data_IF_723435230030
#
_entry.id   IF_723435230030
#
_cell.length_a   1.000
_cell.length_b   1.000
_cell.length_c   1.000
_cell.angle_alpha   90.00
_cell.angle_beta   90.00
_cell.angle_gamma   90.00
#
_symmetry.space_group_name_H-M   'P 1'
#
loop_
_entity.id
_entity.type
_entity.pdbx_description
1 polymer ?
#
# COMPACT_ATOMS: atom_id res chain seq x y z
N UNK A 1 -11.66 35.30 -17.06
CA UNK A 1 -10.16 34.95 -16.51
C UNK A 1 -9.14 36.54 -17.50
N UNK A 2 -8.89 37.34 -16.60
CA UNK A 2 -7.88 37.97 -17.36
C UNK A 2 -7.07 37.41 -17.68
N UNK A 3 -6.13 37.91 -18.82
CA UNK A 3 -4.95 37.21 -19.86
C UNK A 3 -3.74 38.21 -19.33
N UNK A 4 -2.25 37.71 -19.15
CA UNK A 4 -1.48 38.81 -18.97
C UNK A 4 0.18 37.87 -19.52
N UNK A 5 0.56 38.28 -19.96
CA UNK A 5 2.06 38.09 -20.29
C UNK A 5 2.83 38.16 -19.44
N UNK A 6 3.68 37.31 -18.18
CA UNK A 6 4.34 37.88 -17.62
C UNK A 6 6.15 36.67 -17.85
N UNK A 7 6.95 37.31 -18.17
CA UNK A 7 8.33 36.25 -18.31
C UNK A 7 8.40 35.72 -18.90
N UNK A 8 7.50 35.98 -20.12
CA UNK A 8 7.43 35.07 -21.96
C UNK A 8 6.49 34.36 -21.27
N UNK A 9 5.61 33.49 -19.85
CA UNK A 9 4.53 32.71 -19.98
C UNK A 9 3.04 33.51 -20.13
N UNK A 10 2.39 32.46 -20.56
CA UNK A 10 0.42 33.15 -20.45
C UNK A 10 0.51 32.62 -19.03
N UNK A 11 -0.42 34.24 -18.61
CA UNK A 11 -0.88 34.04 -17.00
C UNK A 11 -2.08 34.16 -16.98
N UNK A 12 -2.74 33.34 -16.80
CA UNK A 12 -4.82 33.53 -16.18
C UNK A 12 -5.13 33.83 -14.42
N UNK A 13 -6.05 35.45 -14.35
CA UNK A 13 -6.45 35.40 -13.29
C UNK A 13 -6.55 33.96 -12.43
N UNK A 14 -6.33 34.47 -11.27
CA UNK A 14 -6.82 32.83 -10.59
C UNK A 14 -8.45 33.25 -9.84
N UNK A 15 -9.51 31.94 -10.14
CA UNK A 15 -10.78 32.36 -9.91
C UNK A 15 -10.83 32.61 -8.44
N UNK A 16 -11.31 33.26 -7.08
CA UNK A 16 -11.72 33.95 -5.86
C UNK A 16 -10.46 34.22 -5.21
N UNK A 17 -9.08 34.30 -6.36
CA UNK A 17 -7.97 35.36 -5.98
C UNK A 17 -7.36 36.27 -7.08
N UNK A 18 -8.63 37.00 -7.34
CA UNK A 18 -8.47 37.96 -8.61
C UNK A 18 -7.24 38.62 -8.31
N UNK A 19 -6.79 39.04 -6.95
CA UNK A 19 -4.87 40.22 -7.22
C UNK A 19 -4.01 38.98 -8.19
N UNK A 20 -3.93 37.66 -8.32
CA UNK A 20 -3.09 36.65 -8.66
C UNK A 20 -3.55 36.21 -9.67
N UNK A 21 -1.75 35.98 -10.73
CA UNK A 21 -2.37 35.45 -11.84
C UNK A 21 -1.33 34.05 -12.00
N UNK A 22 -1.66 33.16 -12.57
CA UNK A 22 -0.97 31.62 -12.65
C UNK A 22 -0.91 31.99 -13.65
N UNK A 23 0.52 31.02 -13.97
CA UNK A 23 1.34 31.09 -15.56
C UNK A 23 1.11 29.41 -15.65
N UNK A 24 1.53 28.97 -17.63
CA UNK A 24 1.21 27.99 -17.63
C UNK A 24 2.08 26.70 -16.72
N UNK A 25 2.98 27.62 -16.39
CA UNK A 25 4.71 26.07 -15.78
C UNK A 25 3.92 26.38 -14.28
N UNK A 26 3.28 27.08 -13.65
CA UNK A 26 2.30 27.13 -12.38
C UNK A 26 3.25 27.92 -11.39
N UNK A 27 3.76 28.67 -12.37
CA UNK A 27 4.04 29.89 -11.68
C UNK A 27 3.16 31.16 -10.66
N UNK A 28 3.34 31.76 -9.25
CA UNK A 28 2.31 32.83 -9.24
C UNK A 28 2.83 34.09 -8.40
N UNK A 29 2.15 35.19 -9.94
CA UNK A 29 2.06 36.60 -9.55
C UNK A 29 1.18 37.66 -8.69
N UNK A 30 1.34 38.11 -7.76
CA UNK A 30 0.48 38.82 -7.10
C UNK A 30 1.11 40.16 -8.18
N UNK A 31 -0.49 40.05 -8.87
CA UNK A 31 -0.52 41.34 -9.78
C UNK A 31 -1.06 42.81 -9.50
N UNK A 32 -2.07 42.28 -7.86
CA UNK A 32 -2.72 43.37 -7.21
C UNK A 32 -2.64 43.53 -6.00
N UNK A 33 -2.75 44.56 -5.21
CA UNK A 33 -2.54 45.57 -3.57
C UNK A 33 -3.93 45.07 -3.07
N UNK A 34 -4.91 45.54 -4.37
CA UNK A 34 -6.24 45.81 -3.97
C UNK A 34 -6.03 47.55 -3.23
N UNK A 35 -4.78 48.15 -3.07
CA UNK A 35 -4.18 49.83 -2.85
C UNK A 35 -3.42 50.20 -3.95
N UNK A 36 -3.44 51.80 -4.03
CA UNK A 36 -2.20 52.57 -4.65
C UNK A 36 -1.33 51.65 -4.25
N UNK A 37 -0.41 51.42 -5.46
CA UNK A 37 0.89 51.18 -6.06
C UNK A 37 1.69 52.16 -5.65
N UNK A 38 2.83 51.08 -4.70
CA UNK A 38 3.66 51.96 -4.17
C UNK A 38 4.69 52.68 -5.43
N UNK A 39 5.66 53.86 -5.40
CA UNK A 39 6.80 53.94 -6.11
C UNK A 39 7.63 52.90 -6.74
N UNK A 40 8.25 51.56 -5.82
CA UNK A 40 8.97 50.72 -6.03
C UNK A 40 8.00 49.83 -6.98
N UNK A 41 6.32 49.64 -6.85
CA UNK A 41 6.06 48.68 -7.85
C UNK A 41 4.90 49.38 -8.75
N UNK A 42 5.04 50.48 -8.91
CA UNK A 42 4.51 51.29 -10.01
C UNK A 42 5.06 50.84 -11.43
N UNK A 43 4.37 50.86 -12.53
CA UNK A 43 4.68 50.81 -13.79
C UNK A 43 5.43 49.09 -13.97
N UNK A 44 5.50 48.63 -12.86
CA UNK A 44 5.79 46.49 -12.98
C UNK A 44 4.90 45.67 -13.07
N UNK A 45 5.05 44.97 -14.16
CA UNK A 45 3.79 44.34 -14.38
C UNK A 45 3.51 43.32 -13.28
N UNK A 46 3.73 43.06 -12.44
CA UNK A 46 3.63 42.16 -11.22
C UNK A 46 4.43 42.96 -9.84
N UNK A 47 3.43 42.54 -8.75
CA UNK A 47 4.37 43.38 -7.74
C UNK A 47 5.42 41.96 -7.02
N UNK A 48 4.91 40.54 -7.13
CA UNK A 48 5.95 39.62 -6.14
C UNK A 48 5.40 38.29 -7.37
N UNK A 49 6.49 37.41 -6.74
CA UNK A 49 6.34 36.19 -7.79
C UNK A 49 6.32 35.34 -6.38
N UNK A 50 5.03 34.33 -5.72
CA UNK A 50 5.27 33.70 -5.13
C UNK A 50 5.35 32.23 -4.89
N UNK A 51 6.51 31.72 -4.29
CA UNK A 51 7.00 30.21 -4.13
C UNK A 51 6.01 29.22 -3.34
N UNK A 52 6.40 28.74 -4.42
CA UNK A 52 5.28 27.10 -4.40
C UNK A 52 5.82 25.94 -3.50
N UNK A 53 5.42 25.72 -1.85
CA UNK A 53 6.13 24.74 -1.28
C UNK A 53 5.36 22.91 -1.65
N UNK A 54 6.90 22.77 -1.50
CA UNK A 54 6.56 21.07 -1.79
C UNK A 54 7.12 20.78 -0.37
N UNK A 55 6.30 19.75 0.10
CA UNK A 55 6.60 18.53 1.83
C UNK A 55 6.88 17.15 1.11
N UNK A 56 7.41 16.89 1.75
CA UNK A 56 7.33 15.35 2.57
C UNK A 56 6.65 14.80 3.41
N UNK A 57 5.94 13.85 3.25
CA UNK A 57 5.39 13.25 4.15
C UNK A 57 5.32 11.48 3.53
N UNK A 58 5.39 10.55 4.97
CA UNK A 58 5.43 9.16 4.44
C UNK A 58 6.72 9.08 3.20
N UNK A 59 8.00 9.71 3.60
CA UNK A 59 9.11 8.87 2.25
C UNK A 59 8.46 9.77 0.89
N UNK A 60 7.06 9.99 0.57
CA UNK A 60 6.66 10.94 -0.49
C UNK A 60 6.38 12.55 -0.78
N UNK A 61 6.67 12.66 -1.81
CA UNK A 61 6.57 14.39 -2.29
C UNK A 61 4.51 14.28 -2.22
N UNK A 62 4.29 15.20 -1.57
CA UNK A 62 3.09 16.09 -1.82
C UNK A 62 2.84 16.67 -2.64
N UNK A 63 1.76 17.40 -3.10
CA UNK A 63 1.21 18.44 -4.28
C UNK A 63 2.04 19.79 -3.65
N UNK A 64 2.39 20.91 -4.88
CA UNK A 64 3.01 22.05 -4.60
C UNK A 64 1.64 22.56 -4.09
N UNK A 65 1.78 23.29 -2.72
CA UNK A 65 0.82 24.37 -2.58
C UNK A 65 1.44 25.58 -2.14
N UNK A 66 0.53 26.82 -2.21
CA UNK A 66 1.11 28.14 -2.48
C UNK A 66 -0.34 28.69 -1.18
N UNK A 67 0.79 30.15 -0.39
CA UNK A 67 -0.36 30.86 0.34
C UNK A 67 -0.94 32.06 -0.19
N UNK A 68 -1.99 31.93 -0.61
CA UNK A 68 -2.90 33.25 -1.90
C UNK A 68 -3.84 33.68 -0.71
N UNK A 69 -3.99 35.47 -0.83
CA UNK A 69 -5.28 35.91 0.07
C UNK A 69 -6.57 35.66 -0.94
N UNK A 70 -7.33 35.05 -0.23
CA UNK A 70 -9.12 35.26 -0.90
C UNK A 70 -9.18 36.82 -1.39
N UNK A 71 -10.13 36.56 -1.90
CA UNK A 71 -10.70 38.21 -2.28
C UNK A 71 -11.54 38.74 -1.27
N UNK A 72 -12.39 38.05 -0.26
CA UNK A 72 -12.40 38.56 1.27
C UNK A 72 -11.33 38.96 2.06
N UNK A 73 -10.00 38.73 1.58
CA UNK A 73 -8.60 39.36 2.52
C UNK A 73 -8.48 38.23 3.65
N UNK A 74 -9.24 36.46 3.24
CA UNK A 74 -8.32 36.03 4.01
C UNK A 74 -6.88 35.05 3.23
N UNK A 75 -6.16 34.82 4.17
CA UNK A 75 -5.32 33.52 3.51
C UNK A 75 -5.91 31.86 3.33
N UNK A 76 -4.93 31.69 2.34
CA UNK A 76 -5.71 30.31 2.17
C UNK A 76 -4.24 29.22 1.38
N UNK A 77 -4.31 28.41 1.91
CA UNK A 77 -3.18 27.36 1.15
C UNK A 77 -3.77 26.67 0.17
N UNK A 78 -3.50 26.77 -1.22
CA UNK A 78 -4.42 26.29 -2.26
C UNK A 78 -3.34 25.23 -3.66
N UNK A 79 -3.74 23.83 -3.42
CA UNK A 79 -2.58 23.27 -4.71
C UNK A 79 -2.57 23.70 -5.56
N UNK A 80 -1.34 23.89 -5.91
CA UNK A 80 -1.02 24.62 -7.33
C UNK A 80 -1.24 24.31 -8.92
N UNK A 81 -0.94 22.96 -8.72
CA UNK A 81 -1.75 22.09 -10.05
C UNK A 81 -2.83 22.47 -10.12
N UNK A 82 -4.02 22.48 -9.11
CA UNK A 82 -5.32 22.39 -9.42
C UNK A 82 -5.92 23.93 -10.08
N UNK A 83 -5.02 24.94 -9.60
CA UNK A 83 -4.89 26.21 -9.92
C UNK A 83 -4.76 26.57 -11.63
N UNK A 84 -3.57 25.71 -11.94
CA UNK A 84 -3.13 25.80 -12.99
C UNK A 84 -3.73 25.01 -13.99
N UNK A 85 -4.60 23.86 -14.11
CA UNK A 85 -5.34 22.86 -14.71
C UNK A 85 -6.81 23.94 -14.55
N UNK A 86 -7.27 24.54 -13.49
CA UNK A 86 -8.85 25.43 -13.97
C UNK A 86 -8.48 26.36 -15.29
N UNK A 87 -7.19 27.17 -14.90
CA UNK A 87 -6.68 28.23 -15.29
C UNK A 87 -6.67 28.43 -16.79
N UNK A 88 -5.88 26.72 -16.93
CA UNK A 88 -5.90 26.68 -18.53
C UNK A 88 -6.43 25.54 -18.85
N UNK A 89 -7.60 25.21 -18.58
CA UNK A 89 -8.64 24.42 -19.27
C UNK A 89 -8.73 22.69 -18.91
N UNK A 90 -7.85 22.61 -18.60
CA UNK A 90 -7.37 20.80 -18.25
C UNK A 90 -8.78 20.67 -17.54
N UNK A 91 -9.16 21.45 -16.38
CA UNK A 91 -10.22 21.05 -15.97
C UNK A 91 -11.90 22.48 -15.72
N UNK A 92 -12.20 22.30 -16.94
CA UNK A 92 -13.33 23.42 -16.92
C UNK A 92 -14.27 23.78 -16.00
N UNK A 93 -14.99 22.67 -15.41
CA UNK A 93 -15.69 23.12 -13.92
C UNK A 93 -15.34 22.51 -12.77
N UNK A 94 -14.26 23.17 -12.57
CA UNK A 94 -13.25 22.72 -11.56
C UNK A 94 -13.59 20.77 -10.63
N UNK A 95 -12.51 20.99 -9.78
CA UNK A 95 -12.70 19.43 -9.40
C UNK A 95 -13.66 18.98 -8.23
N UNK A 96 -14.35 17.78 -8.87
CA UNK A 96 -15.00 16.61 -8.20
C UNK A 96 -14.03 15.98 -6.71
N UNK A 97 -13.30 17.08 -5.74
CA UNK A 97 -12.54 16.41 -4.74
C UNK A 97 -12.93 14.82 -4.46
N UNK A 98 -14.00 14.34 -4.34
CA UNK A 98 -14.63 12.96 -3.89
C UNK A 98 -14.46 12.29 -5.36
N UNK A 99 -15.03 12.81 -6.27
CA UNK A 99 -14.35 11.45 -7.40
C UNK A 99 -12.92 11.92 -8.31
N UNK A 100 -12.39 13.18 -7.94
CA UNK A 100 -11.01 12.91 -9.49
C UNK A 100 -10.35 14.11 -8.42
N UNK A 101 -9.05 13.42 -8.76
CA UNK A 101 -8.06 14.01 -8.50
C UNK A 101 -6.69 14.64 -9.42
N UNK A 102 -6.03 15.76 -9.23
CA UNK A 102 -5.28 15.76 -10.32
C UNK A 102 -3.64 14.82 -10.44
N UNK A 103 -3.07 14.15 -11.67
CA UNK A 103 -1.75 13.38 -11.17
C UNK A 103 -0.88 14.49 -12.35
N UNK A 104 0.45 13.77 -12.89
CA UNK A 104 1.27 13.87 -13.65
C UNK A 104 1.54 13.07 -14.49
N UNK A 105 1.61 13.29 -15.51
CA UNK A 105 2.02 12.37 -16.95
C UNK A 105 3.53 11.73 -16.97
N UNK A 106 4.54 12.77 -15.86
CA UNK A 106 5.72 12.37 -16.07
C UNK A 106 6.14 11.40 -14.51
N UNK A 107 5.09 11.94 -13.45
CA UNK A 107 5.06 11.40 -12.56
C UNK A 107 5.96 12.82 -11.68
N UNK A 108 6.77 13.20 -12.03
CA UNK A 108 7.33 14.64 -11.47
C UNK A 108 6.28 15.79 -10.80
N UNK A 109 5.83 15.94 -9.76
CA UNK A 109 4.95 16.53 -9.04
C UNK A 109 5.37 18.06 -9.11
N UNK A 110 6.71 18.23 -9.22
CA UNK A 110 7.54 19.49 -9.39
C UNK A 110 7.40 20.30 -10.39
N UNK A 111 6.71 19.38 -11.83
CA UNK A 111 6.70 19.67 -13.32
C UNK A 111 4.87 20.19 -13.27
N UNK A 112 4.66 21.33 -12.88
CA UNK A 112 3.10 22.23 -13.01
C UNK A 112 2.81 22.42 -14.22
N UNK A 113 3.36 22.11 -15.69
CA UNK A 113 2.91 22.94 -16.63
C UNK A 113 1.91 22.27 -17.00
N UNK A 114 0.58 23.07 -17.36
CA UNK A 114 -0.42 22.80 -17.61
C UNK A 114 -0.78 21.17 -18.37
N UNK A 115 0.53 21.26 -19.21
CA UNK A 115 0.29 19.84 -20.31
C UNK A 115 1.02 18.53 -19.71
N UNK A 116 1.66 18.90 -18.69
CA UNK A 116 1.99 17.51 -17.95
C UNK A 116 0.71 16.65 -16.72
N UNK A 117 0.00 18.00 -16.54
CA UNK A 117 -1.51 17.79 -15.60
C UNK A 117 -2.58 16.71 -16.47
N UNK A 118 -2.81 16.29 -15.50
CA UNK A 118 -3.75 14.99 -15.83
C UNK A 118 -5.14 14.86 -14.79
N UNK A 119 -6.32 14.58 -15.24
CA UNK A 119 -7.51 14.79 -14.17
C UNK A 119 -7.50 12.69 -13.96
N UNK A 120 -7.44 12.22 -13.05
CA UNK A 120 -7.72 10.91 -13.06
C UNK A 120 -8.69 10.54 -11.99
N UNK A 121 -9.24 9.34 -12.19
CA UNK A 121 -10.18 9.25 -10.96
C UNK A 121 -10.02 8.72 -9.53
N UNK A 122 -10.47 9.25 -8.67
CA UNK A 122 -9.43 9.13 -7.28
C UNK A 122 -9.77 7.25 -6.59
N UNK A 123 -8.80 7.33 -6.71
CA UNK A 123 -8.84 5.42 -6.17
C UNK A 123 -9.24 6.06 -4.58
N UNK A 124 -10.60 5.42 -3.69
CA UNK A 124 -10.56 5.36 -2.12
C UNK A 124 -9.81 4.05 -2.19
N UNK A 125 -9.51 4.18 -0.87
CA UNK A 125 -8.98 2.61 -0.07
C UNK A 125 -10.43 1.79 -0.36
N UNK A 126 -10.25 0.58 -0.21
CA UNK A 126 -11.58 -0.66 -0.26
C UNK A 126 -11.97 -0.22 -1.22
N UNK A 127 -11.56 0.74 -2.40
CA UNK A 127 -12.49 0.51 -3.80
C UNK A 127 -12.75 -0.76 -4.30
N UNK A 128 -13.54 -1.67 -4.76
CA UNK A 128 -13.42 -3.02 -5.30
C UNK A 128 -13.05 -3.00 -6.99
N UNK A 129 -11.88 -3.76 -6.75
CA UNK A 129 -11.37 -4.61 -7.44
C UNK A 129 -12.13 -4.37 -8.56
N UNK A 130 -11.42 -4.07 -9.68
CA UNK A 130 -12.26 -3.92 -11.13
C UNK A 130 -11.34 -5.33 -11.60
N UNK A 131 -11.91 -5.84 -12.77
CA UNK A 131 -11.09 -7.07 -14.16
C UNK A 131 -9.87 -6.48 -14.57
N UNK A 132 -9.88 -5.08 -14.38
CA UNK A 132 -8.49 -4.52 -15.28
C UNK A 132 -7.18 -4.28 -14.05
N UNK A 133 -7.73 -4.02 -13.22
CA UNK A 133 -7.25 -4.08 -11.89
C UNK A 133 -6.69 -5.09 -11.58
N UNK A 134 -7.30 -6.45 -11.26
CA UNK A 134 -6.78 -7.60 -11.05
C UNK A 134 -5.83 -8.45 -12.25
N UNK A 135 -6.04 -8.21 -13.69
CA UNK A 135 -5.51 -8.25 -14.59
C UNK A 135 -3.82 -7.87 -14.54
N UNK A 136 -4.19 -6.26 -14.17
CA UNK A 136 -2.77 -5.85 -13.83
C UNK A 136 -1.83 -6.23 -12.26
N UNK A 137 -2.57 -6.65 -11.36
CA UNK A 137 -1.58 -7.20 -10.23
C UNK A 137 -1.48 -8.68 -10.12
N UNK A 138 -1.89 -8.65 -11.43
CA UNK A 138 -1.19 -10.97 -11.81
C UNK A 138 -0.03 -10.34 -12.26
N UNK A 139 -0.05 -9.55 -13.76
CA UNK A 139 1.29 -9.10 -13.92
C UNK A 139 2.29 -8.54 -13.02
N UNK A 140 2.21 -7.76 -12.25
CA UNK A 140 2.91 -7.21 -11.51
C UNK A 140 3.35 -8.49 -10.28
N UNK A 141 2.45 -9.68 -10.36
CA UNK A 141 3.13 -10.40 -9.23
C UNK A 141 3.75 -11.41 -10.45
N UNK A 142 3.35 -11.68 -11.28
CA UNK A 142 4.30 -12.46 -12.13
C UNK A 142 5.66 -11.65 -12.64
N UNK A 143 5.98 -10.77 -12.46
CA UNK A 143 6.77 -9.98 -12.46
C UNK A 143 8.03 -10.01 -11.15
N UNK A 144 7.36 -10.11 -9.67
CA UNK A 144 8.03 -10.39 -8.53
C UNK A 144 7.91 -9.34 -7.71
N UNK A 145 7.59 -8.55 -8.12
CA UNK A 145 6.81 -7.12 -7.03
C UNK A 145 6.49 -7.65 -5.76
N UNK A 146 6.67 -7.04 -4.50
CA UNK A 146 6.47 -7.62 -3.20
C UNK A 146 4.93 -7.26 -3.25
N UNK A 147 3.91 -8.14 -2.73
CA UNK A 147 2.88 -8.14 -2.37
C UNK A 147 2.49 -7.08 -1.82
N UNK A 148 2.66 -6.77 -0.84
CA UNK A 148 2.95 -5.41 0.25
C UNK A 148 2.83 -4.38 -0.58
N UNK A 149 3.56 -3.83 -2.00
CA UNK A 149 3.73 -2.71 -2.85
C UNK A 149 2.80 -2.80 -3.15
N UNK A 150 2.27 -3.93 -4.04
CA UNK A 150 0.67 -4.10 -4.57
C UNK A 150 0.34 -3.72 -4.28
N UNK A 151 -0.14 -3.92 -2.62
CA UNK A 151 -1.53 -3.85 -2.22
C UNK A 151 -1.52 -2.41 -1.92
N UNK A 152 -0.76 -1.80 -1.69
CA UNK A 152 -0.62 -0.04 -1.45
C UNK A 152 -0.35 0.72 -2.30
N UNK A 153 -0.74 0.24 -3.84
CA UNK A 153 -0.63 1.00 -5.16
C UNK A 153 -2.05 0.70 -5.33
N UNK A 154 -2.89 -0.22 -5.13
CA UNK A 154 -4.19 -0.55 -5.34
C UNK A 154 -5.00 -0.04 -3.95
N UNK A 155 -4.77 -0.19 -2.75
CA UNK A 155 -5.49 0.81 -1.51
C UNK A 155 -6.37 -0.76 -1.14
N UNK A 156 -5.82 -1.72 -1.25
CA UNK A 156 -6.10 -3.09 -0.67
C UNK A 156 -5.32 -3.77 0.42
N UNK A 157 -6.11 -5.08 0.98
CA UNK A 157 -4.65 -5.68 2.03
C UNK A 157 -4.11 -6.75 1.17
N UNK A 158 -2.58 -7.13 1.80
CA UNK A 158 -1.47 -7.88 1.01
C UNK A 158 -2.28 -9.22 1.26
N UNK A 159 -3.44 -9.41 2.18
CA UNK A 159 -3.98 -10.85 1.96
C UNK A 159 -5.08 -11.00 0.75
N UNK A 160 -5.90 -9.78 0.67
CA UNK A 160 -6.50 -9.94 -0.68
C UNK A 160 -5.39 -9.93 -1.74
N UNK A 161 -4.14 -9.43 -1.81
CA UNK A 161 -3.39 -9.82 -3.27
C UNK A 161 -3.48 -11.40 -2.96
N UNK A 162 -2.42 -11.73 -2.14
CA UNK A 162 -2.67 -13.28 -1.73
C UNK A 162 -3.61 -14.26 -2.15
N UNK A 163 -4.77 -13.77 -1.53
CA UNK A 163 -6.31 -14.69 -2.79
C UNK A 163 -6.05 -14.61 -3.82
N UNK A 164 -5.74 -13.50 -4.54
CA UNK A 164 -5.80 -13.20 -5.96
C UNK A 164 -4.66 -13.88 -6.97
N UNK A 165 -3.20 -13.72 -6.01
CA UNK A 165 -2.23 -14.58 -6.75
C UNK A 165 -2.36 -15.94 -6.67
N UNK A 166 -2.79 -16.77 -5.25
CA UNK A 166 -3.91 -18.27 -4.92
C UNK A 166 -4.91 -19.09 -6.29
N UNK A 167 -5.84 -17.72 -6.54
CA UNK A 167 -6.83 -17.93 -7.87
C UNK A 167 -8.00 -18.37 -6.52
N UNK A 168 -7.88 -17.98 -5.03
CA UNK A 168 -8.62 -17.78 -4.51
C UNK A 168 -9.88 -16.71 -4.51
N UNK A 169 -9.61 -15.69 -4.83
CA UNK A 169 -10.55 -14.88 -5.23
C UNK A 169 -10.29 -14.52 -6.76
N UNK A 170 -11.40 -14.57 -7.62
CA UNK A 170 -11.26 -14.09 -9.51
C UNK A 170 -10.31 -15.30 -10.36
N UNK A 171 -10.78 -16.03 -9.41
CA UNK A 171 -10.17 -17.87 -10.09
C UNK A 171 -11.51 -17.71 -10.71
N UNK A 172 -11.33 -19.48 -11.47
CA UNK A 172 -12.22 -19.93 -11.70
C UNK A 172 -13.14 -21.02 -10.44
N UNK A 173 -13.04 -20.41 -9.15
CA UNK A 173 -13.99 -21.48 -8.00
C UNK A 173 -13.12 -22.69 -7.72
N UNK A 174 -11.89 -22.40 -7.85
CA UNK A 174 -10.60 -23.35 -7.21
C UNK A 174 -9.44 -22.89 -7.06
N UNK A 175 -8.93 -23.04 -5.48
CA UNK A 175 -8.12 -22.55 -5.10
C UNK A 175 -7.37 -23.40 -6.25
N UNK A 176 -6.01 -22.76 -6.79
CA UNK A 176 -4.99 -23.54 -7.92
C UNK A 176 -4.24 -24.19 -7.31
N UNK A 177 -3.80 -24.01 -6.13
CA UNK A 177 -2.72 -24.56 -4.94
C UNK A 177 -3.99 -25.32 -4.05
N UNK A 178 -3.59 -26.31 -3.77
CA UNK A 178 -3.95 -27.48 -2.77
C UNK A 178 -3.28 -27.10 -2.13
N UNK A 179 -4.88 -27.39 -0.73
CA UNK A 179 -4.34 -27.19 0.42
C UNK A 179 -3.22 -28.33 1.06
N UNK A 180 -2.60 -28.18 2.21
CA UNK A 180 -1.56 -28.96 2.41
C UNK A 180 -2.08 -29.85 3.27
N UNK A 181 -2.04 -30.95 3.29
CA UNK A 181 -2.66 -32.53 3.86
C UNK A 181 -1.58 -32.51 4.90
N UNK A 182 -2.68 -33.24 6.23
CA UNK A 182 -1.62 -34.38 7.26
C UNK A 182 -1.06 -35.55 6.62
N UNK A 183 -0.66 -35.73 7.25
CA UNK A 183 -0.07 -37.42 7.01
C UNK A 183 -0.83 -38.52 7.38
N UNK A 184 -1.60 -38.40 8.41
CA UNK A 184 -2.43 -39.13 8.78
C UNK A 184 -3.39 -38.65 9.48
N UNK A 185 -4.42 -39.36 10.09
CA UNK A 185 -5.49 -38.54 10.06
C UNK A 185 -5.75 -38.31 12.00
N UNK A 186 -6.14 -36.86 12.06
CA UNK A 186 -6.29 -36.02 13.47
C UNK A 186 -7.54 -35.04 13.47
N UNK A 187 -7.75 -35.64 14.53
CA UNK A 187 -9.67 -35.27 15.05
C UNK A 187 -9.06 -33.85 15.73
N UNK A 188 -8.41 -33.07 16.22
CA UNK A 188 -8.31 -32.14 16.44
C UNK A 188 -8.15 -30.84 15.10
N UNK A 189 -9.05 -30.31 14.52
CA UNK A 189 -8.80 -29.81 13.23
C UNK A 189 -7.36 -28.67 13.15
N UNK A 190 -7.44 -27.81 14.90
CA UNK A 190 -6.04 -27.04 14.40
C UNK A 190 -4.63 -27.81 14.37
N UNK A 191 -5.08 -29.15 15.33
CA UNK A 191 -3.63 -29.66 15.37
C UNK A 191 -3.42 -30.07 13.58
N UNK A 192 -4.45 -30.87 13.21
CA UNK A 192 -3.89 -31.19 11.62
C UNK A 192 -4.00 -30.60 10.91
N UNK A 193 -4.52 -29.27 10.80
CA UNK A 193 -4.24 -28.29 10.21
C UNK A 193 -2.51 -27.85 10.48
N UNK A 194 -2.31 -27.74 11.42
CA UNK A 194 -0.70 -27.10 12.03
C UNK A 194 0.36 -28.46 11.41
N UNK A 195 -0.04 -29.89 11.34
CA UNK A 195 1.00 -31.18 10.99
C UNK A 195 0.94 -30.64 9.71
N UNK A 196 0.07 -30.70 8.96
CA UNK A 196 0.10 -30.33 7.56
C UNK A 196 1.00 -29.15 6.33
N UNK A 197 1.19 -28.42 7.84
CA UNK A 197 2.81 -27.17 6.98
C UNK A 197 4.03 -28.20 7.85
N UNK A 198 4.07 -28.95 8.06
CA UNK A 198 5.28 -29.90 8.18
C UNK A 198 6.06 -30.69 7.25
N UNK A 199 7.09 -30.65 6.52
CA UNK A 199 7.80 -31.56 5.90
C UNK A 199 7.67 -33.00 6.46
N UNK A 200 7.24 -33.74 5.55
CA UNK A 200 6.79 -35.24 6.33
C UNK A 200 8.15 -36.33 5.11
N UNK A 201 8.62 -37.02 5.93
CA UNK A 201 9.46 -38.23 5.28
C UNK A 201 9.07 -39.56 5.88
N UNK A 202 8.56 -40.47 5.36
CA UNK A 202 8.64 -41.69 5.97
C UNK A 202 9.21 -42.60 6.78
N UNK A 203 8.60 -43.00 7.53
CA UNK A 203 10.29 -43.07 8.98
C UNK A 203 9.46 -44.84 8.98
N UNK A 204 10.50 -45.80 9.71
CA UNK A 204 9.66 -47.18 10.12
C UNK A 204 8.54 -47.27 11.15
N UNK A 205 7.50 -48.09 10.23
CA UNK A 205 6.10 -48.06 11.19
C UNK A 205 6.68 -48.44 13.06
N UNK A 206 5.89 -48.13 13.85
CA UNK A 206 6.26 -48.58 15.08
C UNK A 206 6.51 -47.67 15.73
N UNK A 207 8.00 -47.01 15.31
CA UNK A 207 8.75 -45.86 15.98
C UNK A 207 7.90 -44.27 16.34
N UNK A 208 7.83 -43.98 17.77
CA UNK A 208 7.20 -42.72 17.90
C UNK A 208 8.27 -41.72 18.82
N UNK A 209 8.32 -40.91 18.57
CA UNK A 209 9.27 -40.10 19.09
C UNK A 209 8.77 -38.80 19.42
N UNK A 210 8.84 -38.27 20.55
CA UNK A 210 8.59 -36.56 21.14
C UNK A 210 8.95 -35.78 19.91
N UNK A 211 8.16 -34.28 20.08
CA UNK A 211 8.76 -33.26 19.50
C UNK A 211 9.73 -32.68 20.19
N UNK A 212 10.66 -32.40 19.11
CA UNK A 212 12.16 -31.76 20.20
C UNK A 212 12.32 -30.43 19.28
N UNK A 213 13.11 -29.55 19.28
CA UNK A 213 13.88 -28.58 19.02
C UNK A 213 15.24 -28.39 18.67
N UNK A 214 15.50 -28.67 17.86
CA UNK A 214 17.03 -28.54 17.33
C UNK A 214 17.34 -26.99 17.09
N UNK A 215 18.41 -26.63 17.53
CA UNK A 215 19.31 -25.56 17.15
C UNK A 215 20.36 -25.61 16.01
N UNK A 216 20.64 -24.71 15.33
CA UNK A 216 21.53 -24.73 14.75
C UNK A 216 22.59 -23.70 15.06
N UNK A 217 23.80 -24.25 15.41
CA UNK A 217 25.29 -23.65 16.14
C UNK A 217 25.69 -22.40 15.21
N UNK A 218 25.30 -22.72 14.33
CA UNK A 218 25.72 -21.58 13.31
C UNK A 218 25.23 -20.08 12.78
N UNK A 219 24.07 -20.62 13.18
CA UNK A 219 22.72 -20.18 13.11
C UNK A 219 21.56 -20.32 13.50
N UNK A 220 21.79 -18.91 15.24
CA UNK A 220 21.01 -19.18 16.09
C UNK A 220 19.16 -18.91 15.96
N UNK A 221 18.96 -18.05 14.64
CA UNK A 221 17.54 -18.14 14.32
C UNK A 221 17.05 -19.57 13.31
N UNK A 222 17.92 -20.32 12.94
CA UNK A 222 17.54 -21.54 12.01
C UNK A 222 17.16 -22.75 13.24
N UNK A 223 16.23 -22.64 14.16
CA UNK A 223 15.70 -23.54 14.57
C UNK A 223 14.67 -24.46 14.23
N UNK A 224 14.44 -25.65 14.13
CA UNK A 224 13.74 -27.20 13.46
C UNK A 224 13.36 -27.84 14.76
N UNK A 225 11.80 -27.71 14.62
CA UNK A 225 11.04 -28.81 15.00
C UNK A 225 11.19 -30.04 14.77
N UNK A 226 11.46 -30.80 15.42
CA UNK A 226 11.72 -32.59 15.04
C UNK A 226 10.90 -33.68 15.64
N UNK A 227 9.44 -34.32 15.54
CA UNK A 227 9.26 -35.49 15.64
C UNK A 227 8.63 -36.85 14.84
N UNK A 228 8.70 -37.34 15.59
CA UNK A 228 8.05 -38.66 14.35
C UNK A 228 6.69 -39.26 15.22
N UNK A 229 6.15 -39.48 14.06
CA UNK A 229 4.76 -40.06 14.57
C UNK A 229 3.87 -40.43 13.10
N UNK A 230 3.36 -41.92 13.69
CA UNK A 230 2.17 -42.79 12.77
C UNK A 230 3.27 -43.24 11.11
N UNK A 231 4.62 -43.48 12.11
CA UNK A 231 5.41 -43.75 10.59
C UNK A 231 5.81 -42.70 9.64
N UNK A 232 5.83 -41.31 10.29
CA UNK A 232 6.05 -40.15 9.58
C UNK A 232 7.42 -39.49 10.87
N UNK A 233 8.62 -39.40 9.82
CA UNK A 233 9.32 -38.09 10.47
C UNK A 233 8.76 -36.85 9.88
N UNK A 234 8.36 -36.10 11.15
CA UNK A 234 8.19 -34.46 10.65
C UNK A 234 8.84 -33.29 11.12
N UNK A 235 9.14 -32.36 10.58
CA UNK A 235 10.14 -31.45 10.44
C UNK A 235 9.36 -29.90 10.04
N UNK A 236 9.99 -29.11 10.71
CA UNK A 236 9.55 -27.37 10.65
C UNK A 236 10.49 -26.67 11.09
N UNK A 237 10.78 -25.78 10.34
CA UNK A 237 11.68 -24.70 10.56
C UNK A 237 11.29 -23.39 10.86
N UNK A 238 11.32 -22.68 12.35
CA UNK A 238 11.31 -22.05 12.84
C UNK A 238 12.23 -20.92 13.41
N UNK A 239 11.85 -19.20 12.98
CA UNK A 239 13.14 -18.45 13.29
C UNK A 239 12.95 -17.88 14.97
N UNK A 240 11.52 -17.93 15.58
CA UNK A 240 11.53 -17.85 16.84
C UNK A 240 11.51 -18.60 18.16
N UNK A 241 12.67 -19.32 18.49
CA UNK A 241 12.92 -20.16 19.87
C UNK A 241 11.69 -20.53 21.12
N UNK A 242 11.61 -19.32 21.53
CA UNK A 242 10.32 -19.43 22.62
C UNK A 242 8.79 -20.33 22.17
N UNK A 243 8.61 -19.27 20.87
CA UNK A 243 7.53 -20.26 20.15
C UNK A 243 7.96 -21.17 19.38
N UNK A 244 8.87 -21.88 18.96
CA UNK A 244 8.89 -23.26 18.42
C UNK A 244 9.18 -24.07 19.93
N UNK A 245 9.83 -23.44 21.33
CA UNK A 245 9.20 -24.42 22.30
C UNK A 245 7.36 -24.62 22.98
N UNK A 246 7.20 -23.60 22.55
CA UNK A 246 5.52 -23.20 23.26
C UNK A 246 4.63 -24.44 22.74
N UNK A 247 5.32 -24.47 21.04
CA UNK A 247 4.53 -25.16 19.73
C UNK A 247 4.74 -26.86 20.26
N UNK A 248 5.93 -27.39 20.56
CA UNK A 248 6.58 -28.41 21.14
C UNK A 248 5.89 -28.92 21.88
N UNK A 249 5.92 -28.31 23.11
CA UNK A 249 4.75 -28.49 24.42
C UNK A 249 3.44 -28.97 23.91
N UNK A 250 2.88 -27.53 22.94
CA UNK A 250 1.95 -28.23 22.96
C UNK A 250 1.23 -29.65 22.55
N UNK A 251 2.15 -30.08 20.86
CA UNK A 251 1.95 -31.20 20.29
C UNK A 251 2.63 -31.99 21.19
N UNK A 252 3.73 -32.27 21.85
CA UNK A 252 3.72 -33.22 23.24
C UNK A 252 2.69 -33.34 23.51
N UNK A 253 2.07 -32.61 24.62
CA UNK A 253 0.77 -32.63 25.00
C UNK A 253 -0.50 -33.24 24.57
N UNK A 254 -0.44 -33.06 23.17
CA UNK A 254 -1.78 -33.69 22.77
C UNK A 254 -1.58 -34.95 21.58
N UNK A 255 -0.56 -34.99 21.29
CA UNK A 255 0.14 -36.76 21.01
C UNK A 255 0.55 -37.57 21.75
N UNK A 256 1.41 -37.27 23.59
CA UNK A 256 1.82 -38.20 23.77
C UNK A 256 1.34 -38.47 25.58
N UNK A 257 0.97 -36.98 26.15
CA UNK A 257 0.41 -36.65 27.31
C UNK A 257 -1.16 -37.05 27.58
N UNK A 258 -2.24 -36.33 26.63
CA UNK A 258 -3.87 -36.92 27.10
C UNK A 258 -3.84 -37.99 26.72
N UNK A 259 -3.44 -38.59 25.99
CA UNK A 259 -3.65 -40.26 25.51
C UNK A 259 -3.24 -41.09 26.23
N UNK A 260 -2.29 -40.80 27.43
CA UNK A 260 -1.51 -41.55 28.16
C UNK A 260 -3.03 -41.82 29.49
N UNK A 261 -3.70 -40.73 29.95
CA UNK A 261 -4.88 -40.47 30.65
C UNK A 261 -6.38 -41.15 30.49
N UNK A 262 -6.57 -41.31 29.02
CA UNK A 262 -7.59 -42.31 28.40
C UNK A 262 -7.44 -43.69 28.43
N UNK A 263 -5.96 -44.14 28.47
CA UNK A 263 -5.51 -45.49 28.88
C UNK A 263 -5.68 -45.43 30.18
N UNK A 264 -5.45 -45.01 30.90
CA UNK A 264 -5.28 -45.38 32.36
C UNK A 264 -6.82 -45.03 32.99
N UNK A 265 -7.78 -44.83 32.52
CA UNK A 265 -9.16 -44.55 32.60
C UNK A 265 -10.28 -45.68 31.97
N UNK A 266 -9.30 -46.40 30.96
CA UNK A 266 -10.19 -47.27 30.28
C UNK A 266 -9.93 -48.80 30.84
N UNK A 267 -9.17 -49.01 31.87
CA UNK A 267 -8.74 -50.08 32.70
C UNK A 267 -9.55 -50.17 33.98
N UNK A 268 -11.07 -50.01 34.17
CA UNK A 268 -11.86 -50.74 34.86
C UNK A 268 -12.95 -51.43 34.34
#
# INVERSE_FOLDING_TARGET
>A
MSKKIINNEVCYSVKGFERYHISESGRIYRTDTGRNRSWRTKGKVYITELHVQFRMQNGKLRHGYASLTDDNGKPRSVPVATLVAIAFGVLPKGINKKKQEIDYKDGNKKNLHYTNLIVKKRKFTNTKLTHDDVKQIKKQIKQGLPLRRIALDYGVSEMQINRIKTGENWGSGKRKIKAPEAPFDIEDGRIRKYIATFDKKKAPRGIKKEFTVKRNPDEPTDNTIIGILNGYKLTLKHKNITRARQIVEKLNNYFFVIKTKEKLNGFF
#
